data_IF_923018301919
#
_entry.id   IF_923018301919
#
_cell.length_a   1.000
_cell.length_b   1.000
_cell.length_c   1.000
_cell.angle_alpha   90.00
_cell.angle_beta   90.00
_cell.angle_gamma   90.00
#
_symmetry.space_group_name_H-M   'P 1'
#
loop_
_entity.id
_entity.type
_entity.pdbx_description
1 polymer ?
#
# COMPACT_ATOMS: atom_id res chain seq x y z
N UNK A 1 -21.24 4.36 -2.60
CA UNK A 1 -19.71 4.79 -3.24
C UNK A 1 -20.25 5.57 -4.33
N UNK A 2 -21.66 5.83 -4.87
CA UNK A 2 -22.06 7.30 -5.78
C UNK A 2 -21.65 8.47 -5.01
N UNK A 3 -20.25 9.25 -5.14
CA UNK A 3 -20.77 11.51 -4.71
C UNK A 3 -18.97 11.12 -3.98
N UNK A 4 -18.40 9.94 -3.17
CA UNK A 4 -17.31 10.05 -2.82
C UNK A 4 -15.80 9.96 -3.56
N UNK A 5 -15.63 9.33 -5.02
CA UNK A 5 -15.12 9.13 -6.07
C UNK A 5 -13.80 10.00 -5.69
N UNK A 6 -14.22 11.42 -6.43
CA UNK A 6 -13.48 12.12 -6.37
C UNK A 6 -12.16 12.79 -5.15
N UNK A 7 -12.85 12.94 -3.94
CA UNK A 7 -12.58 13.28 -3.13
C UNK A 7 -11.02 11.85 -2.61
N UNK A 8 -11.61 10.69 -2.65
CA UNK A 8 -10.85 9.60 -2.06
C UNK A 8 -9.32 9.61 -3.18
N UNK A 9 -9.91 9.93 -4.62
CA UNK A 9 -8.64 9.50 -5.57
C UNK A 9 -7.99 10.95 -5.77
N UNK A 10 -8.01 12.06 -4.53
CA UNK A 10 -7.38 13.46 -5.16
C UNK A 10 -6.09 13.44 -3.87
N UNK A 11 -7.22 12.73 -2.49
CA UNK A 11 -6.24 12.53 -1.41
C UNK A 11 -5.40 11.24 -1.59
N UNK A 12 -5.52 10.43 -2.17
CA UNK A 12 -4.74 9.40 -2.38
C UNK A 12 -3.60 9.54 -3.47
N UNK A 13 -3.68 10.67 -4.52
CA UNK A 13 -2.95 10.87 -5.71
C UNK A 13 -1.76 12.28 -5.29
N UNK A 14 -2.88 13.13 -4.98
CA UNK A 14 -2.45 14.52 -5.14
C UNK A 14 -1.66 14.65 -3.63
N UNK A 15 -3.21 14.11 -2.69
CA UNK A 15 -2.31 14.53 -1.07
C UNK A 15 -1.28 13.84 -0.66
N UNK A 16 -1.19 12.85 -1.10
CA UNK A 16 -0.07 11.69 -1.00
C UNK A 16 1.44 12.05 -1.52
N UNK A 17 1.24 12.76 -2.99
CA UNK A 17 2.41 13.28 -3.50
C UNK A 17 3.09 14.24 -3.08
N UNK A 18 1.80 15.10 -2.46
CA UNK A 18 2.77 16.59 -1.92
C UNK A 18 3.05 15.97 -0.36
N UNK A 19 2.55 14.91 0.34
CA UNK A 19 2.80 14.71 1.60
C UNK A 19 4.23 13.89 1.39
N UNK A 20 4.60 13.47 0.78
CA UNK A 20 6.38 12.80 0.40
C UNK A 20 6.94 13.96 0.25
N UNK A 21 6.64 15.04 -1.25
CA UNK A 21 7.50 16.09 -1.21
C UNK A 21 7.80 16.93 0.08
N UNK A 22 6.89 17.64 0.94
CA UNK A 22 6.89 18.01 2.40
C UNK A 22 7.50 17.44 2.89
N UNK A 23 7.44 16.19 3.31
CA UNK A 23 8.46 15.52 4.16
C UNK A 23 10.02 14.96 3.96
N UNK A 24 10.07 14.92 2.41
CA UNK A 24 11.23 14.53 1.84
C UNK A 24 11.99 16.26 1.74
N UNK A 25 11.27 17.26 2.14
CA UNK A 25 11.85 18.72 1.68
C UNK A 25 12.29 18.91 2.89
N UNK A 26 11.91 18.46 4.21
CA UNK A 26 11.85 18.98 5.58
C UNK A 26 13.13 17.82 5.80
N UNK A 27 13.14 16.75 5.54
CA UNK A 27 14.27 15.95 5.49
C UNK A 27 15.72 16.49 5.35
N UNK A 28 15.35 17.22 3.68
CA UNK A 28 16.67 17.67 3.23
C UNK A 28 17.04 18.94 3.81
N UNK A 29 16.17 19.91 4.23
CA UNK A 29 16.33 20.95 4.88
C UNK A 29 16.93 20.99 6.56
N UNK A 30 16.36 19.91 7.21
CA UNK A 30 16.00 19.71 9.42
C UNK A 30 17.42 19.09 9.06
N UNK A 31 17.44 17.90 8.04
CA UNK A 31 18.35 16.97 8.59
C UNK A 31 19.09 16.52 7.71
N UNK A 32 19.68 17.89 6.83
CA UNK A 32 20.56 17.93 5.73
C UNK A 32 21.10 16.48 5.35
N UNK A 33 20.27 15.81 5.06
CA UNK A 33 20.34 14.39 4.79
C UNK A 33 20.96 14.30 3.36
N UNK A 34 20.99 13.46 2.56
CA UNK A 34 21.39 13.02 0.82
C UNK A 34 20.55 13.14 0.60
N UNK A 35 19.88 13.43 -0.42
CA UNK A 35 18.79 13.21 -1.60
C UNK A 35 17.95 11.84 -1.15
N UNK A 36 18.88 10.83 -1.76
CA UNK A 36 18.07 9.46 -1.32
C UNK A 36 17.70 9.19 -0.25
N UNK A 37 18.53 9.64 0.89
CA UNK A 37 17.98 8.94 1.90
C UNK A 37 16.73 10.01 2.65
N UNK A 38 16.50 11.14 2.25
CA UNK A 38 15.60 12.32 2.68
C UNK A 38 14.24 11.87 1.52
N UNK A 39 14.46 11.16 0.48
CA UNK A 39 13.17 10.91 -0.08
C UNK A 39 12.79 9.22 0.32
N UNK A 40 13.54 8.59 0.95
CA UNK A 40 13.39 7.14 1.24
C UNK A 40 12.81 7.68 2.95
N UNK A 41 13.04 8.83 3.30
CA UNK A 41 12.09 9.01 5.44
C UNK A 41 10.58 9.90 4.40
N UNK A 42 11.32 10.69 3.46
CA UNK A 42 9.39 11.15 3.35
C UNK A 42 8.57 10.09 2.29
N UNK A 43 9.28 9.33 1.92
CA UNK A 43 8.40 7.84 0.96
C UNK A 43 7.41 6.96 2.25
N UNK A 44 8.73 6.72 3.67
CA UNK A 44 8.46 5.78 4.34
C UNK A 44 7.09 6.74 5.56
N UNK A 45 7.62 7.85 5.84
CA UNK A 45 6.72 8.49 6.45
C UNK A 45 5.07 9.18 6.38
N UNK A 46 5.38 9.16 5.12
CA UNK A 46 3.62 9.17 4.22
C UNK A 46 2.57 8.19 4.46
N UNK A 47 3.70 7.54 4.58
CA UNK A 47 2.36 5.75 4.71
C UNK A 47 1.33 6.11 6.02
N UNK A 48 0.13 5.98 6.12
CA UNK A 48 -0.84 6.15 6.61
C UNK A 48 -0.99 4.59 6.47
N UNK A 49 -0.88 4.07 7.77
CA UNK A 49 -1.49 2.16 7.93
C UNK A 49 -2.90 2.46 8.92
N UNK A 50 -4.05 1.61 7.62
CA UNK A 50 -5.24 1.19 8.14
C UNK A 50 -5.14 0.96 9.67
N UNK A 51 -4.23 0.13 10.34
CA UNK A 51 -3.57 -0.25 11.66
C UNK A 51 -3.77 1.30 12.53
N UNK A 52 -3.31 1.94 12.41
CA UNK A 52 -3.41 3.48 13.24
C UNK A 52 -4.58 4.03 12.95
N UNK A 53 -5.26 4.07 11.59
CA UNK A 53 -6.43 5.10 11.07
C UNK A 53 -7.48 4.76 11.71
N UNK A 54 -7.49 3.21 11.53
CA UNK A 54 -8.88 2.64 11.86
C UNK A 54 -9.33 2.79 13.57
N UNK A 55 -8.41 2.48 14.30
CA UNK A 55 -8.23 2.73 15.84
C UNK A 55 -8.84 4.46 16.48
N UNK A 56 -8.18 5.20 15.24
CA UNK A 56 -8.07 6.88 15.56
C UNK A 56 -9.59 7.34 15.48
N UNK A 57 -10.19 6.42 14.08
CA UNK A 57 -11.40 7.05 13.85
C UNK A 57 -12.45 6.65 14.52
N UNK A 58 -12.65 5.27 15.68
CA UNK A 58 -13.12 4.80 16.18
C UNK A 58 -13.68 5.24 17.57
N UNK A 59 -12.25 6.42 17.97
CA UNK A 59 -12.16 6.93 19.28
C UNK A 59 -12.76 8.68 18.91
N UNK A 60 -12.52 9.10 17.87
CA UNK A 60 -12.89 10.03 17.55
C UNK A 60 -14.47 10.35 16.72
N UNK A 61 -14.89 8.93 16.32
CA UNK A 61 -16.25 8.72 15.63
C UNK A 61 -16.79 9.96 14.84
N UNK A 62 -16.42 10.37 13.71
CA UNK A 62 -16.53 11.32 12.67
C UNK A 62 -17.57 11.21 12.09
N UNK A 63 -18.00 12.10 11.02
CA UNK A 63 -19.55 11.86 10.22
C UNK A 63 -19.26 10.19 9.63
N UNK A 64 -20.42 9.15 8.61
CA UNK A 64 -20.04 8.08 8.15
C UNK A 64 -19.29 8.75 6.81
N UNK A 65 -19.48 9.97 6.20
CA UNK A 65 -18.82 10.05 4.97
C UNK A 65 -17.46 10.23 5.41
N UNK A 66 -16.68 10.96 6.32
CA UNK A 66 -15.65 10.85 6.91
C UNK A 66 -14.96 9.74 7.36
N UNK A 67 -15.52 8.97 8.09
CA UNK A 67 -15.09 7.48 8.60
C UNK A 67 -14.86 6.96 6.88
N UNK A 68 -15.21 6.67 6.05
CA UNK A 68 -15.54 6.08 4.82
C UNK A 68 -14.28 6.54 3.70
N UNK A 69 -14.03 8.05 3.57
CA UNK A 69 -12.86 8.50 3.31
C UNK A 69 -11.74 7.85 3.03
N UNK A 70 -11.31 8.16 5.01
CA UNK A 70 -10.08 8.05 5.79
C UNK A 70 -9.85 6.55 5.89
N UNK A 71 -10.87 6.01 6.05
CA UNK A 71 -10.60 4.21 6.05
C UNK A 71 -10.26 4.25 4.74
N UNK A 72 -10.97 4.23 3.57
CA UNK A 72 -10.10 3.89 2.14
C UNK A 72 -8.80 4.36 1.87
N UNK A 73 -9.06 5.70 2.01
CA UNK A 73 -7.71 6.65 2.20
C UNK A 73 -6.58 5.31 2.94
N UNK A 74 -6.49 5.09 3.66
CA UNK A 74 -5.75 4.32 4.58
C UNK A 74 -5.24 3.03 4.49
N UNK A 75 -6.24 2.23 3.15
CA UNK A 75 -5.96 0.82 2.60
C UNK A 75 -5.47 1.21 1.44
N UNK A 76 -5.31 2.25 0.71
CA UNK A 76 -5.36 2.15 -0.56
C UNK A 76 -3.53 2.36 -0.39
N UNK A 77 -3.30 3.82 0.54
CA UNK A 77 -1.78 4.50 0.34
C UNK A 77 -0.74 3.46 1.02
N UNK A 78 -1.41 2.85 1.83
CA UNK A 78 -0.64 2.01 2.39
C UNK A 78 0.22 0.83 2.13
N UNK A 79 -0.58 -0.28 0.83
CA UNK A 79 0.47 -0.81 -0.24
C UNK A 79 1.72 -0.18 -1.57
N UNK A 80 0.64 1.20 -1.83
CA UNK A 80 1.35 2.44 -2.72
C UNK A 80 2.73 2.57 -2.00
N UNK A 81 2.56 3.00 -0.69
CA UNK A 81 3.63 3.73 0.10
C UNK A 81 4.84 2.89 0.01
N UNK A 82 4.37 1.75 0.68
CA UNK A 82 5.63 0.51 0.44
C UNK A 82 6.35 0.17 -0.74
N UNK A 83 5.62 0.25 -1.63
CA UNK A 83 6.14 0.35 -2.74
C UNK A 83 7.09 0.75 -3.13
N UNK A 84 6.63 2.51 -2.83
CA UNK A 84 7.41 3.54 -3.33
C UNK A 84 8.68 3.69 -2.20
N UNK A 85 8.63 3.27 -1.08
CA UNK A 85 9.55 3.63 -0.03
C UNK A 85 10.28 2.09 -0.66
N UNK A 86 10.56 1.16 -1.11
CA UNK A 86 10.96 0.15 -1.82
C UNK A 86 12.41 0.55 -2.62
N UNK A 87 11.20 1.81 -3.63
CA UNK A 87 11.86 2.15 -4.88
C UNK A 87 12.89 3.43 -3.94
N UNK A 88 12.61 3.54 -3.25
CA UNK A 88 13.44 4.65 -2.81
C UNK A 88 14.62 4.12 -2.18
N UNK A 89 14.59 3.11 -1.21
CA UNK A 89 15.50 2.29 -1.01
C UNK A 89 16.42 1.81 -1.72
N UNK A 90 16.12 0.93 -2.72
CA UNK A 90 17.01 0.38 -4.14
C UNK A 90 17.51 2.03 -4.94
N UNK A 91 17.37 3.35 -4.42
CA UNK A 91 17.86 4.19 -5.14
C UNK A 91 19.07 4.52 -4.16
N UNK A 92 18.61 4.63 -2.85
CA UNK A 92 20.04 4.65 -1.41
C UNK A 92 20.96 3.33 -2.24
N UNK A 93 21.16 2.08 -2.56
CA UNK A 93 21.51 1.33 -1.97
C UNK A 93 22.82 1.00 -3.51
N UNK A 94 21.83 1.35 -4.85
CA UNK A 94 22.50 0.85 -5.84
C UNK A 94 22.95 2.10 -6.67
N UNK A 95 22.16 3.24 -6.66
CA UNK A 95 22.08 4.63 -7.03
C UNK A 95 20.88 4.65 -8.25
N UNK A 96 21.67 5.68 -9.61
CA UNK A 96 20.31 5.68 -10.71
C UNK A 96 21.10 4.59 -11.68
N UNK A 97 20.37 3.31 -11.70
CA UNK A 97 20.73 2.20 -12.39
C UNK A 97 19.59 1.90 -13.50
N UNK A 98 19.77 2.01 -14.58
CA UNK A 98 18.59 0.93 -15.50
C UNK A 98 18.04 -0.41 -14.75
N UNK A 99 18.74 -0.88 -13.83
CA UNK A 99 18.05 -2.35 -13.39
C UNK A 99 16.95 -2.08 -12.41
N UNK A 100 17.27 -0.49 -11.54
CA UNK A 100 15.73 0.15 -10.70
C UNK A 100 14.42 -0.73 -11.21
N UNK A 101 14.13 0.27 -12.32
CA UNK A 101 13.02 -0.07 -13.27
C UNK A 101 12.85 -1.40 -14.05
N UNK A 102 13.91 -2.61 -13.74
CA UNK A 102 13.76 -3.48 -14.32
C UNK A 102 13.14 -4.18 -12.90
N UNK A 103 13.30 -4.21 -11.79
CA UNK A 103 13.18 -4.89 -10.28
C UNK A 103 11.50 -4.26 -10.21
N UNK A 104 11.29 -3.13 -10.31
CA UNK A 104 10.25 -2.87 -10.04
C UNK A 104 9.36 -3.14 -11.15
N UNK A 105 9.64 -3.50 -12.46
CA UNK A 105 8.40 -4.14 -12.92
C UNK A 105 8.06 -5.60 -12.99
N UNK A 106 9.42 -6.19 -12.44
CA UNK A 106 9.47 -8.01 -11.86
C UNK A 106 8.36 -7.75 -10.94
N UNK A 107 8.81 -6.71 -10.02
CA UNK A 107 8.03 -6.82 -9.05
C UNK A 107 6.53 -6.73 -8.88
N UNK A 108 5.94 -5.18 -9.49
CA UNK A 108 4.27 -5.31 -9.90
C UNK A 108 3.77 -6.54 -10.80
N UNK A 109 4.85 -6.91 -12.01
CA UNK A 109 3.74 -7.99 -12.67
C UNK A 109 4.04 -9.24 -12.10
N UNK A 110 4.87 -9.67 -11.46
CA UNK A 110 4.48 -11.25 -10.43
C UNK A 110 3.86 -10.78 -9.14
N UNK A 111 3.81 -9.89 -8.31
CA UNK A 111 2.88 -9.52 -7.38
C UNK A 111 1.56 -9.11 -7.85
N UNK A 112 1.19 -8.62 -9.03
CA UNK A 112 -0.57 -8.59 -9.70
C UNK A 112 -0.81 -10.02 -10.23
N UNK A 113 0.09 -10.55 -11.04
CA UNK A 113 -0.53 -11.76 -11.81
C UNK A 113 -0.81 -12.90 -10.75
N UNK A 114 -0.03 -12.82 -9.66
CA UNK A 114 0.20 -14.36 -8.61
C UNK A 114 -1.14 -14.03 -7.83
N UNK A 115 -0.98 -12.66 -7.31
CA UNK A 115 -2.08 -11.80 -6.60
C UNK A 115 -3.47 -12.07 -7.29
N UNK A 116 -3.94 -11.66 -8.22
CA UNK A 116 -5.33 -11.73 -9.32
C UNK A 116 -5.52 -13.53 -8.88
N UNK A 117 -4.19 -14.21 -9.54
CA UNK A 117 -4.90 -15.28 -10.11
C UNK A 117 -5.31 -16.41 -8.24
N UNK A 118 -4.48 -15.88 -7.56
CA UNK A 118 -4.95 -16.62 -5.91
C UNK A 118 -6.03 -15.94 -5.34
N UNK A 119 -6.52 -14.45 -6.10
CA UNK A 119 -7.48 -14.04 -5.48
C UNK A 119 -8.84 -14.83 -6.54
N UNK A 120 -9.06 -14.95 -7.66
CA UNK A 120 -10.01 -15.69 -8.32
C UNK A 120 -9.65 -17.10 -7.85
N UNK A 121 -8.60 -17.71 -7.53
CA UNK A 121 -8.94 -19.14 -7.00
C UNK A 121 -9.46 -18.82 -5.72
N UNK A 122 -9.15 -18.47 -4.80
CA UNK A 122 -9.86 -18.17 -3.73
C UNK A 122 -11.52 -17.62 -3.58
N UNK A 123 -11.67 -16.72 -5.00
CA UNK A 123 -13.07 -16.24 -5.09
C UNK A 123 -14.29 -17.48 -5.58
N UNK A 124 -13.39 -18.50 -6.37
CA UNK A 124 -13.87 -19.34 -7.11
C UNK A 124 -14.67 -20.54 -6.06
N UNK A 125 -13.39 -20.82 -5.37
CA UNK A 125 -13.51 -21.69 -4.09
C UNK A 125 -14.92 -21.17 -2.79
N UNK A 126 -14.54 -20.16 -2.35
CA UNK A 126 -15.59 -19.80 -1.83
C UNK A 126 -17.39 -19.46 -2.75
N UNK A 127 -17.10 -19.15 -3.73
CA UNK A 127 -18.58 -18.37 -4.34
C UNK A 127 -19.17 -20.22 -5.17
N UNK A 128 -18.04 -21.61 -4.76
CA UNK A 128 -18.59 -22.59 -5.23
C UNK A 128 -19.37 -23.62 -3.68
N UNK A 129 -19.22 -22.84 -2.35
CA UNK A 129 -19.52 -23.42 -1.47
C UNK A 129 -18.46 -24.61 -1.15
N UNK A 130 -17.27 -24.39 -2.04
CA UNK A 130 -16.28 -25.40 -1.56
C UNK A 130 -15.43 -25.44 -0.59
N UNK A 131 -15.39 -24.85 0.28
CA UNK A 131 -14.97 -24.36 1.59
C UNK A 131 -15.92 -24.92 3.22
N UNK A 132 -15.16 -25.52 3.95
CA UNK A 132 -16.85 -25.20 4.99
C UNK A 132 -16.60 -24.21 5.60
N UNK A 133 -17.72 -23.34 6.44
CA UNK A 133 -17.65 -22.09 7.03
C UNK A 133 -16.45 -21.82 8.28
N UNK A 134 -16.42 -23.20 9.10
CA UNK A 134 -15.59 -23.43 9.99
C UNK A 134 -13.77 -23.12 9.54
N UNK A 135 -13.18 -23.40 8.37
CA UNK A 135 -12.00 -23.24 7.86
C UNK A 135 -12.07 -22.11 7.02
N UNK A 136 -13.14 -21.42 6.55
CA UNK A 136 -13.07 -20.25 5.19
C UNK A 136 -11.73 -18.90 6.04
N UNK A 137 -11.49 -18.87 7.41
CA UNK A 137 -10.54 -17.88 7.68
C UNK A 137 -9.03 -18.81 7.39
N UNK A 138 -8.35 -20.04 7.57
CA UNK A 138 -7.40 -20.68 7.64
C UNK A 138 -7.29 -21.25 6.20
N UNK A 139 -8.09 -20.72 4.90
CA UNK A 139 -7.88 -21.41 3.98
C UNK A 139 -7.90 -20.16 3.38
N UNK A 140 -8.38 -19.34 3.98
CA UNK A 140 -8.12 -17.61 3.22
C UNK A 140 -6.64 -17.41 3.78
N UNK A 141 -6.25 -17.82 4.28
CA UNK A 141 -4.64 -17.14 4.70
C UNK A 141 -3.72 -18.28 4.18
N UNK A 142 -3.96 -19.19 4.48
CA UNK A 142 -3.21 -20.52 4.15
C UNK A 142 -2.87 -20.33 2.05
N UNK A 143 -4.06 -19.88 1.48
CA UNK A 143 -4.00 -19.12 0.15
C UNK A 143 -3.28 -17.90 -0.12
N UNK A 144 -3.22 -16.79 1.04
CA UNK A 144 -2.48 -15.58 0.87
C UNK A 144 -1.13 -16.06 1.37
N UNK A 145 -0.48 -16.90 2.61
CA UNK A 145 0.91 -17.22 2.32
C UNK A 145 1.44 -17.85 1.33
N UNK A 146 0.86 -18.64 0.73
CA UNK A 146 1.14 -19.50 -0.38
C UNK A 146 1.70 -18.79 -1.92
N UNK A 147 0.69 -17.54 -2.14
CA UNK A 147 0.53 -16.56 -3.06
C UNK A 147 1.99 -15.77 -2.48
N UNK A 148 2.00 -15.35 -1.48
CA UNK A 148 3.55 -14.76 -1.01
C UNK A 148 4.75 -15.31 -1.47
N UNK A 149 4.63 -16.30 -0.74
CA UNK A 149 5.64 -17.15 -0.96
C UNK A 149 5.99 -17.94 -2.61
N UNK A 150 4.86 -17.95 -3.39
CA UNK A 150 5.21 -17.98 -4.90
C UNK A 150 6.02 -16.95 -5.44
N UNK A 151 5.32 -15.64 -5.00
CA UNK A 151 5.55 -14.36 -5.53
C UNK A 151 7.00 -13.80 -5.33
N UNK A 152 8.11 -14.72 -4.35
CA UNK A 152 9.52 -14.32 -3.68
C UNK A 152 9.82 -14.94 -4.36
#
# INVERSE_FOLDING_TARGET
IHGLRGPILNLVTLGAAINIFVLTAAALYFLRAPFGIALLIGTIASVTGPTVVVPMLRAIRPTPAIDKVLRWEGIIIDPIGAILAVIALEFVLKGYNNHTWWVLGELILSGTAIGAFAALLLGGLLKRHLVPWYLRNVVTLAILFSAFTASN
#
